data_IF_378139915757
#
_entry.id   IF_378139915757
#
_cell.length_a   1.000
_cell.length_b   1.000
_cell.length_c   1.000
_cell.angle_alpha   90.00
_cell.angle_beta   90.00
_cell.angle_gamma   90.00
#
_symmetry.space_group_name_H-M   'P 1'
#
loop_
_entity.id
_entity.type
_entity.pdbx_description
1 polymer ?
#
# COMPACT_ATOMS: atom_id res chain seq x y z
N UNK A 1 -19.96 27.98 -43.53
CA UNK A 1 -19.33 26.91 -42.23
C UNK A 1 -18.16 26.76 -42.17
N UNK A 2 -17.13 26.84 -42.03
CA UNK A 2 -15.68 26.61 -41.99
C UNK A 2 -15.45 25.10 -41.96
N UNK A 3 -14.85 24.41 -42.80
CA UNK A 3 -14.88 23.11 -43.44
C UNK A 3 -13.25 22.95 -42.41
N UNK A 4 -13.07 22.24 -41.39
CA UNK A 4 -12.17 21.40 -40.46
C UNK A 4 -11.76 20.85 -41.58
N UNK A 5 -10.56 21.03 -42.13
CA UNK A 5 -9.53 20.11 -42.86
C UNK A 5 -9.28 18.86 -42.36
N UNK A 6 -9.66 17.38 -43.32
CA UNK A 6 -9.34 16.47 -42.43
C UNK A 6 -8.44 15.88 -41.30
N UNK A 7 -7.14 16.75 -41.59
CA UNK A 7 -5.63 16.22 -40.92
C UNK A 7 -6.04 17.29 -39.76
N UNK A 8 -6.63 18.13 -39.49
CA UNK A 8 -6.71 18.74 -38.40
C UNK A 8 -7.86 17.68 -37.35
N UNK A 9 -8.89 17.40 -38.00
CA UNK A 9 -9.75 16.09 -36.95
C UNK A 9 -8.76 15.22 -36.57
N UNK A 10 -7.67 14.74 -37.47
CA UNK A 10 -6.58 13.22 -37.11
C UNK A 10 -6.09 14.05 -35.82
N UNK A 11 -5.39 15.55 -36.34
CA UNK A 11 -4.75 15.54 -34.81
C UNK A 11 -5.51 16.18 -33.30
N UNK A 12 -6.64 16.62 -33.44
CA UNK A 12 -7.36 16.60 -32.88
C UNK A 12 -7.83 15.17 -31.67
N UNK A 13 -8.14 14.12 -32.85
CA UNK A 13 -8.65 13.27 -32.18
C UNK A 13 -7.36 12.17 -31.76
N UNK A 14 -6.21 12.29 -32.23
CA UNK A 14 -4.99 11.96 -31.83
C UNK A 14 -4.73 12.58 -29.95
N UNK A 15 -4.85 13.71 -30.49
CA UNK A 15 -4.33 14.85 -28.85
C UNK A 15 -5.46 14.14 -27.64
N UNK A 16 -6.93 13.95 -28.46
CA UNK A 16 -7.55 13.57 -27.00
C UNK A 16 -7.55 12.10 -26.76
N UNK A 17 -7.51 11.42 -27.38
CA UNK A 17 -6.85 10.15 -27.16
C UNK A 17 -5.83 10.00 -26.39
N UNK A 18 -4.94 10.52 -26.81
CA UNK A 18 -3.62 10.64 -25.54
C UNK A 18 -3.63 11.56 -24.59
N UNK A 19 -4.88 12.15 -24.37
CA UNK A 19 -4.80 12.90 -23.02
C UNK A 19 -5.73 11.85 -22.08
N UNK A 20 -7.10 11.06 -23.17
CA UNK A 20 -7.54 10.55 -21.88
C UNK A 20 -7.24 9.02 -21.87
N UNK A 21 -6.00 8.55 -22.49
CA UNK A 21 -5.03 7.51 -22.49
C UNK A 21 -4.34 7.75 -21.24
N UNK A 22 -3.88 8.95 -21.24
CA UNK A 22 -2.40 9.24 -20.13
C UNK A 22 -3.59 9.90 -18.60
N UNK A 23 -4.47 10.27 -18.64
CA UNK A 23 -5.74 10.76 -17.57
C UNK A 23 -5.90 9.61 -17.00
N UNK A 24 -6.23 8.41 -17.56
CA UNK A 24 -6.55 7.35 -17.13
C UNK A 24 -5.38 6.20 -16.82
N UNK A 25 -4.09 6.06 -17.68
CA UNK A 25 -2.75 5.39 -16.81
C UNK A 25 -2.70 6.40 -15.27
N UNK A 26 -2.85 7.87 -14.76
CA UNK A 26 -2.65 8.71 -14.13
C UNK A 26 -3.02 8.08 -12.96
N UNK A 27 -4.81 8.12 -13.45
CA UNK A 27 -6.20 8.06 -12.54
C UNK A 27 -5.89 6.24 -11.84
N UNK A 28 -5.18 5.07 -12.47
CA UNK A 28 -4.95 3.76 -12.45
C UNK A 28 -3.66 3.58 -11.22
N UNK A 29 -2.63 4.18 -11.77
CA UNK A 29 -1.17 3.85 -11.08
C UNK A 29 -0.82 4.89 -10.10
N UNK A 30 -1.48 6.09 -10.57
CA UNK A 30 -0.38 7.46 -9.05
C UNK A 30 -1.73 7.09 -7.70
N UNK A 31 -0.53 7.30 -6.58
CA UNK A 31 -0.93 6.54 -5.70
C UNK A 31 -1.54 7.41 -4.62
N UNK A 32 -1.75 8.53 -5.39
CA UNK A 32 -2.60 10.01 -4.44
C UNK A 32 -3.68 10.30 -5.39
N UNK A 33 -3.92 9.95 -6.49
CA UNK A 33 -5.37 9.59 -6.80
C UNK A 33 -6.32 9.50 -6.83
N UNK A 34 -7.57 10.22 -7.14
CA UNK A 34 -9.07 9.69 -6.02
C UNK A 34 -10.07 9.80 -7.32
N UNK A 35 -9.54 10.06 -8.75
CA UNK A 35 -10.31 9.80 -10.27
C UNK A 35 -11.17 8.35 -10.09
N UNK A 36 -10.69 7.77 -9.79
CA UNK A 36 -11.52 6.05 -9.94
C UNK A 36 -12.24 5.88 -8.87
N UNK A 37 -12.39 6.58 -7.30
CA UNK A 37 -13.17 6.59 -6.58
C UNK A 37 -11.63 6.89 -5.21
N UNK A 38 -12.79 6.84 -4.53
CA UNK A 38 -11.68 7.70 -2.66
C UNK A 38 -11.03 6.36 -2.48
N UNK A 39 -10.04 6.72 -1.88
CA UNK A 39 -9.06 5.90 -1.30
C UNK A 39 -8.44 6.53 0.13
N UNK A 40 -7.72 5.76 1.02
CA UNK A 40 -7.39 6.32 1.86
C UNK A 40 -5.81 6.16 2.01
N UNK A 41 -5.34 7.82 1.73
CA UNK A 41 -4.16 7.77 1.70
C UNK A 41 -3.60 8.54 3.02
N UNK A 42 -3.84 9.26 3.33
CA UNK A 42 -3.33 10.40 4.73
C UNK A 42 -4.84 10.23 6.01
N UNK A 43 -4.22 10.57 7.02
CA UNK A 43 -5.48 10.87 7.86
C UNK A 43 -6.55 12.05 7.28
N UNK A 44 -7.83 11.88 7.75
CA UNK A 44 -8.45 13.18 7.64
C UNK A 44 -8.67 14.28 8.17
N UNK A 45 -7.72 14.63 9.69
CA UNK A 45 -7.63 15.50 9.91
C UNK A 45 -6.75 16.51 9.79
N UNK A 46 -6.58 17.70 10.00
CA UNK A 46 -5.12 18.40 9.22
C UNK A 46 -4.30 18.87 10.57
N UNK A 47 -4.97 19.38 11.70
CA UNK A 47 -3.82 19.73 12.45
C UNK A 47 -2.82 18.97 13.60
N UNK A 48 -3.89 18.06 14.12
CA UNK A 48 -2.83 17.08 14.60
C UNK A 48 -2.25 15.89 14.07
N UNK A 49 -2.11 16.04 12.71
CA UNK A 49 -1.73 14.69 11.64
C UNK A 49 -0.28 15.10 11.22
N UNK A 50 0.26 16.30 11.52
CA UNK A 50 1.63 16.94 10.69
C UNK A 50 2.90 15.40 11.29
N UNK A 51 2.84 15.38 11.91
CA UNK A 51 3.71 14.25 13.00
C UNK A 51 3.16 12.90 12.62
N UNK A 52 2.62 12.40 12.22
CA UNK A 52 1.96 11.34 11.99
C UNK A 52 2.57 10.67 11.03
N UNK A 53 3.27 9.48 11.60
CA UNK A 53 3.76 8.43 10.70
C UNK A 53 2.85 7.22 10.35
N UNK A 54 2.41 6.59 9.44
CA UNK A 54 2.29 5.25 9.61
C UNK A 54 2.95 4.62 8.48
N UNK A 55 3.97 3.52 9.62
CA UNK A 55 4.56 2.56 8.71
C UNK A 55 3.76 1.54 8.29
N UNK A 56 3.85 1.45 6.50
CA UNK A 56 3.31 0.06 5.98
C UNK A 56 4.07 -0.47 5.12
N UNK A 57 3.71 -2.43 5.32
CA UNK A 57 4.50 -3.18 4.79
C UNK A 57 3.85 -3.94 3.93
N UNK A 58 4.34 -4.27 2.59
CA UNK A 58 3.41 -5.31 1.63
C UNK A 58 4.32 -6.26 1.57
N UNK A 59 3.87 -6.65 0.63
CA UNK A 59 4.32 -8.50 0.09
C UNK A 59 4.73 -9.71 1.45
N UNK A 60 4.62 -9.38 2.61
CA UNK A 60 4.96 -10.60 3.78
C UNK A 60 3.64 -11.31 3.59
N UNK A 61 3.71 -12.19 5.01
CA UNK A 61 4.78 -12.41 5.70
C UNK A 61 6.46 -13.20 5.12
N UNK A 62 7.43 -12.37 5.62
CA UNK A 62 8.91 -12.96 4.84
C UNK A 62 9.49 -13.34 6.03
N UNK A 63 9.86 -14.88 6.26
CA UNK A 63 10.60 -15.17 6.97
C UNK A 63 12.41 -14.67 7.38
N UNK A 64 12.35 -14.36 6.79
CA UNK A 64 13.85 -13.21 6.76
C UNK A 64 13.66 -12.32 6.99
N UNK A 65 12.70 -11.53 6.66
CA UNK A 65 12.76 -9.95 7.13
C UNK A 65 11.58 -9.84 8.59
N UNK A 66 10.53 -10.20 8.09
CA UNK A 66 9.29 -9.86 9.03
C UNK A 66 10.04 -10.00 10.75
N UNK A 67 10.73 -11.07 10.94
CA UNK A 67 10.61 -11.32 12.76
C UNK A 67 11.43 -10.22 12.86
N UNK A 68 12.60 -9.48 12.29
CA UNK A 68 13.49 -8.85 13.01
C UNK A 68 12.29 -7.33 12.88
N UNK A 69 11.43 -6.91 12.15
CA UNK A 69 10.82 -5.65 11.89
C UNK A 69 10.01 -5.73 13.26
N UNK A 70 9.23 -6.93 13.41
CA UNK A 70 8.60 -7.18 14.49
C UNK A 70 9.40 -6.90 15.87
N UNK A 71 10.36 -7.38 15.99
CA UNK A 71 11.17 -7.23 17.65
C UNK A 71 11.24 -5.67 17.49
N UNK A 72 12.05 -5.25 15.97
CA UNK A 72 12.31 -3.61 16.21
C UNK A 72 10.71 -2.76 16.49
N UNK A 73 9.88 -3.15 16.01
CA UNK A 73 8.51 -2.37 16.40
C UNK A 73 8.59 -2.57 17.63
N UNK A 74 8.40 -3.33 18.24
CA UNK A 74 8.08 -3.80 19.68
C UNK A 74 9.13 -3.05 20.74
N UNK A 75 10.35 -3.22 20.50
CA UNK A 75 11.65 -2.36 21.06
C UNK A 75 10.75 -0.72 21.48
N UNK A 76 10.21 -0.74 20.34
CA UNK A 76 9.75 1.04 19.89
C UNK A 76 7.85 0.86 20.58
N UNK A 77 7.46 0.54 20.86
CA UNK A 77 6.43 0.02 21.37
C UNK A 77 5.20 0.69 20.23
N UNK A 78 5.78 0.17 18.97
CA UNK A 78 4.96 1.19 17.89
C UNK A 78 4.18 0.01 16.72
N UNK A 79 3.16 0.73 16.11
CA UNK A 79 2.29 -0.17 15.60
C UNK A 79 2.54 0.27 13.93
N UNK A 80 2.44 -0.62 13.36
CA UNK A 80 2.34 -1.14 12.21
C UNK A 80 1.19 -1.48 11.00
N UNK A 81 1.19 -1.34 10.24
CA UNK A 81 0.30 -2.33 8.57
C UNK A 81 1.14 -3.00 8.09
N UNK A 82 0.90 -4.31 8.11
CA UNK A 82 1.31 -5.27 7.17
C UNK A 82 0.16 -5.47 5.84
N UNK A 83 0.66 -5.37 4.84
CA UNK A 83 -0.67 -5.61 3.95
C UNK A 83 0.04 -7.65 3.17
N UNK A 84 -0.41 -8.71 3.87
CA UNK A 84 -0.31 -9.83 3.66
C UNK A 84 -0.21 -10.19 2.21
N UNK A 85 0.54 -11.00 1.52
CA UNK A 85 -0.12 -11.87 -0.08
C UNK A 85 -0.59 -13.53 0.40
N UNK A 86 -1.78 -13.91 0.65
CA UNK A 86 -2.31 -14.85 1.14
C UNK A 86 -1.72 -15.94 0.88
N UNK A 87 -0.73 -16.31 -0.16
CA UNK A 87 -0.05 -17.39 -0.04
C UNK A 87 1.19 -17.25 0.79
N UNK A 88 1.65 -16.32 1.07
CA UNK A 88 2.90 -16.29 2.26
C UNK A 88 1.90 -16.15 3.25
N UNK A 89 0.89 -16.10 3.78
CA UNK A 89 0.31 -16.39 5.03
C UNK A 89 0.55 -17.73 5.23
N UNK A 90 -0.52 -18.48 4.02
CA UNK A 90 -0.62 -19.95 4.11
C UNK A 90 0.67 -20.87 3.99
N UNK A 91 2.01 -20.12 3.24
CA UNK A 91 3.55 -20.77 3.40
C UNK A 91 3.79 -20.60 5.30
N UNK A 92 3.51 -19.31 5.71
CA UNK A 92 3.95 -19.24 7.56
C UNK A 92 3.07 -18.58 7.72
N UNK A 93 2.51 -19.64 8.56
CA UNK A 93 0.95 -19.27 9.05
C UNK A 93 1.81 -18.69 10.82
N UNK A 94 2.75 -19.34 11.24
CA UNK A 94 3.13 -18.77 12.34
C UNK A 94 3.66 -17.34 12.74
N UNK A 95 4.45 -17.05 11.27
CA UNK A 95 4.68 -15.78 11.42
C UNK A 95 3.87 -14.77 10.96
N UNK A 96 2.75 -15.07 10.27
CA UNK A 96 1.61 -14.68 9.93
C UNK A 96 0.39 -14.08 11.52
N UNK A 97 0.42 -14.98 12.21
CA UNK A 97 -0.15 -15.41 13.48
C UNK A 97 1.03 -14.07 14.38
N UNK A 98 1.98 -14.40 14.53
CA UNK A 98 3.15 -13.52 15.41
C UNK A 98 2.76 -11.91 14.77
N UNK A 99 2.49 -11.21 13.69
CA UNK A 99 2.25 -10.40 12.87
C UNK A 99 0.61 -9.27 13.72
N UNK A 100 -0.59 -11.00 14.11
CA UNK A 100 -1.30 -10.70 14.25
C UNK A 100 -1.07 -10.42 15.95
N UNK A 101 -0.53 -10.79 16.66
CA UNK A 101 -0.59 -11.53 18.28
C UNK A 101 0.52 -10.17 18.61
N UNK A 102 1.33 -9.63 17.72
CA UNK A 102 2.09 -8.07 18.15
C UNK A 102 1.34 -6.74 18.20
N UNK A 103 -0.35 -7.07 17.65
CA UNK A 103 -1.20 -6.22 17.55
C UNK A 103 -1.22 -4.93 16.33
N UNK A 104 -0.31 -5.56 15.43
CA UNK A 104 0.02 -5.07 14.08
C UNK A 104 -1.45 -5.13 13.45
N UNK A 105 -1.66 -4.01 12.48
CA UNK A 105 -2.83 -4.35 11.77
C UNK A 105 -2.53 -5.40 10.59
N UNK A 106 -3.48 -5.97 9.89
CA UNK A 106 -3.32 -6.64 9.06
C UNK A 106 -3.99 -6.44 7.87
N UNK A 107 -3.73 -6.25 6.62
CA UNK A 107 -4.45 -5.89 5.05
C UNK A 107 -4.43 -7.03 4.68
N UNK A 108 -5.31 -6.78 3.36
CA UNK A 108 -5.28 -7.43 2.17
C UNK A 108 -4.64 -7.32 1.42
N UNK A 109 -3.34 -7.83 0.54
CA UNK A 109 -2.85 -7.79 -0.36
C UNK A 109 -2.76 -8.56 -1.73
N UNK A 110 -4.15 -9.18 -1.86
CA UNK A 110 -4.35 -10.21 -2.64
C UNK A 110 -3.94 -11.66 -2.36
N UNK A 111 -4.64 -12.97 -3.34
CA UNK A 111 -4.19 -13.86 -2.89
C UNK A 111 -2.28 -14.51 -3.09
N UNK A 112 -2.38 -13.82 -4.79
CA UNK A 112 -0.88 -14.52 -4.96
C UNK A 112 -0.62 -13.06 -5.83
N UNK A 113 -0.92 -11.69 -5.40
CA UNK A 113 -0.20 -10.44 -5.87
C UNK A 113 -0.41 -10.38 -7.61
N UNK A 114 -1.36 -10.74 -8.28
CA UNK A 114 -1.54 -10.18 -9.69
C UNK A 114 -1.97 -8.69 -9.74
N UNK A 115 -1.57 -8.68 -11.24
CA UNK A 115 -1.79 -7.13 -11.70
C UNK A 115 -3.62 -7.36 -12.04
N UNK A 116 -4.32 -6.34 -10.70
CA UNK A 116 -5.51 -6.94 -11.27
C UNK A 116 -6.44 -6.40 -12.39
N UNK A 117 -5.91 -5.05 -12.28
CA UNK A 117 -6.42 -4.68 -14.29
C UNK A 117 -6.04 -5.62 -15.30
N UNK A 118 -5.41 -6.45 -15.44
CA UNK A 118 -5.74 -7.55 -16.17
C UNK A 118 -6.30 -9.03 -15.76
N UNK A 119 -7.37 -8.77 -15.04
CA UNK A 119 -8.33 -9.89 -14.25
C UNK A 119 -9.41 -9.25 -14.50
N UNK A 120 -10.44 -10.58 -14.77
CA UNK A 120 -11.83 -10.25 -14.49
C UNK A 120 -12.46 -9.64 -13.44
N UNK A 121 -14.02 -9.78 -13.47
CA UNK A 121 -14.68 -9.47 -11.96
C UNK A 121 -14.34 -10.87 -11.33
N UNK A 122 -14.71 -11.68 -11.88
CA UNK A 122 -14.72 -12.79 -10.77
C UNK A 122 -13.45 -13.05 -10.65
N UNK A 123 -12.31 -12.86 -10.84
CA UNK A 123 -11.10 -13.08 -10.78
C UNK A 123 -10.28 -12.36 -9.91
N UNK A 124 -10.77 -11.14 -9.62
CA UNK A 124 -10.54 -9.98 -8.75
C UNK A 124 -11.18 -10.31 -7.43
N UNK A 125 -12.33 -11.00 -7.43
CA UNK A 125 -12.99 -10.88 -6.37
C UNK A 125 -12.50 -11.99 -5.56
N UNK A 126 -11.98 -13.02 -6.62
CA UNK A 126 -11.57 -14.14 -6.25
C UNK A 126 -10.25 -14.54 -5.39
N UNK A 127 -9.26 -13.25 -6.20
CA UNK A 127 -7.87 -12.92 -5.35
C UNK A 127 -8.17 -12.23 -4.10
N UNK A 128 -9.54 -11.54 -3.56
CA UNK A 128 -9.13 -10.59 -2.83
C UNK A 128 -9.84 -11.80 -1.41
N UNK A 129 -11.73 -12.28 -2.05
CA UNK A 129 -11.69 -13.16 -1.01
C UNK A 129 -10.94 -14.17 -0.60
N UNK A 130 -10.26 -14.64 -1.24
CA UNK A 130 -9.51 -16.15 -0.72
C UNK A 130 -8.00 -15.65 0.30
N UNK A 131 -7.78 -14.43 -0.26
CA UNK A 131 -6.84 -14.12 0.72
C UNK A 131 -7.53 -13.32 1.88
N UNK A 132 -8.46 -13.13 1.83
CA UNK A 132 -9.28 -12.50 3.38
C UNK A 132 -9.60 -13.94 4.21
N UNK A 133 -9.76 -14.95 3.25
CA UNK A 133 -10.54 -16.02 3.99
C UNK A 133 -9.23 -16.53 4.68
N UNK A 134 -8.21 -16.60 3.72
CA UNK A 134 -6.63 -17.25 4.64
C UNK A 134 -6.58 -16.77 5.78
N UNK A 135 -6.56 -14.83 5.92
CA UNK A 135 -5.69 -14.43 6.61
C UNK A 135 -7.33 -14.50 8.14
N UNK A 136 -8.19 -14.97 7.81
CA UNK A 136 -9.43 -15.04 9.09
C UNK A 136 -8.92 -16.50 9.59
N UNK A 137 -8.54 -17.51 8.49
CA UNK A 137 -8.39 -18.99 9.00
C UNK A 137 -7.28 -18.85 10.30
N UNK A 138 -6.42 -18.31 9.70
CA UNK A 138 -4.85 -18.61 9.66
C UNK A 138 -4.29 -17.38 11.30
N UNK A 139 -4.72 -16.45 11.17
CA UNK A 139 -5.05 -14.88 11.94
C UNK A 139 -5.66 -14.68 13.06
N UNK A 140 -7.02 -15.51 12.65
CA UNK A 140 -8.46 -15.02 13.51
C UNK A 140 -8.32 -13.33 13.54
N UNK A 141 -8.25 -12.55 12.37
CA UNK A 141 -8.40 -11.37 11.90
C UNK A 141 -9.08 -10.96 10.63
N UNK A 142 -10.10 -10.69 10.77
CA UNK A 142 -10.99 -10.13 9.62
C UNK A 142 -10.36 -9.01 8.70
N UNK A 143 -9.54 -8.98 8.13
CA UNK A 143 -9.31 -7.90 7.18
C UNK A 143 -10.19 -6.67 6.84
N UNK A 144 -10.14 -5.23 7.14
CA UNK A 144 -10.44 -4.56 6.83
C UNK A 144 -10.27 -3.31 5.70
N UNK A 145 -9.17 -3.62 5.67
CA UNK A 145 -8.46 -3.00 4.46
C UNK A 145 -7.41 -3.25 3.61
N UNK A 146 -7.27 -3.35 2.30
CA UNK A 146 -6.45 -4.03 1.24
C UNK A 146 -5.72 -2.94 0.71
N UNK A 147 -4.75 -3.25 -0.22
CA UNK A 147 -3.40 -2.60 -0.95
C UNK A 147 -3.78 -3.30 -2.31
N UNK A 148 -3.77 -2.22 -3.29
CA UNK A 148 -3.38 -3.47 -4.51
C UNK A 148 -2.33 -3.60 -4.71
N UNK A 149 -2.21 -4.90 -5.33
CA UNK A 149 -0.80 -5.17 -6.02
C UNK A 149 -0.67 -3.62 -7.24
N UNK A 150 0.64 -2.96 -6.90
CA UNK A 150 1.73 -2.22 -7.66
C UNK A 150 0.70 -0.68 -7.97
N UNK A 151 -0.24 -0.65 -6.31
CA UNK A 151 -0.81 0.59 -6.66
C UNK A 151 -1.73 0.49 -7.53
N UNK A 152 -2.07 -0.33 -8.48
CA UNK A 152 -2.96 -0.75 -9.65
C UNK A 152 -4.26 -0.77 -9.21
N UNK A 153 -5.39 0.23 -9.79
CA UNK A 153 -6.92 0.21 -9.63
C UNK A 153 -7.49 0.82 -10.79
N UNK A 154 -8.58 0.11 -10.34
CA UNK A 154 -10.01 0.53 -11.49
C UNK A 154 -11.31 0.98 -10.46
N UNK A 155 -12.16 1.32 -11.27
CA UNK A 155 -13.69 1.72 -10.43
C UNK A 155 -14.23 0.22 -10.20
N UNK A 156 -13.67 -0.80 -10.72
CA UNK A 156 -14.09 -1.86 -10.57
C UNK A 156 -13.65 -2.59 -9.57
N UNK A 157 -12.41 -2.45 -9.14
CA UNK A 157 -11.65 -3.50 -8.35
C UNK A 157 -12.16 -2.64 -6.94
N UNK A 158 -12.34 -1.14 -7.08
CA UNK A 158 -12.68 -0.72 -5.44
C UNK A 158 -14.12 -0.88 -5.15
N UNK A 159 -14.77 -1.09 -6.11
CA UNK A 159 -16.26 -1.59 -6.03
C UNK A 159 -16.31 -2.64 -5.49
N UNK A 160 -15.51 -3.92 -5.70
CA UNK A 160 -15.15 -5.16 -5.24
C UNK A 160 -15.12 -5.58 -4.03
N UNK A 161 -13.57 -4.46 -3.60
CA UNK A 161 -13.20 -4.26 -2.28
C UNK A 161 -14.19 -3.70 -1.94
N UNK A 162 -14.97 -2.81 -1.69
CA UNK A 162 -16.17 -2.20 -0.60
C UNK A 162 -17.24 -3.33 -0.99
N UNK A 163 -17.65 -3.92 -1.49
CA UNK A 163 -18.42 -5.37 -1.45
C UNK A 163 -18.16 -6.52 -0.42
N UNK A 164 -16.95 -6.68 -0.55
CA UNK A 164 -15.85 -7.14 0.54
C UNK A 164 -15.87 -7.15 1.89
N UNK A 165 -16.43 -5.48 2.10
CA UNK A 165 -15.71 -4.42 3.68
C UNK A 165 -14.53 -4.06 3.54
N UNK A 166 -13.26 -3.83 2.16
CA UNK A 166 -12.14 -3.55 1.82
C UNK A 166 -12.00 -2.17 1.81
N UNK A 167 -11.54 -1.39 2.41
CA UNK A 167 -10.97 -0.04 2.11
C UNK A 167 -10.21 0.13 1.80
N UNK A 168 -9.71 0.46 0.32
CA UNK A 168 -8.80 0.78 -0.65
C UNK A 168 -7.41 1.83 0.27
N UNK A 169 -6.30 0.93 0.92
CA UNK A 169 -5.13 2.12 1.51
C UNK A 169 -4.45 2.31 0.49
N UNK A 170 -4.21 3.42 -0.24
CA UNK A 170 -2.70 3.63 -0.73
C UNK A 170 -1.41 4.27 -0.51
N UNK A 171 -0.60 4.97 -0.28
CA UNK A 171 0.21 6.00 0.41
C UNK A 171 0.91 7.25 -0.78
N UNK A 172 1.15 8.07 0.03
CA UNK A 172 1.95 9.40 -0.18
C UNK A 172 3.25 9.97 0.11
N UNK A 173 4.21 8.20 0.44
CA UNK A 173 5.23 8.48 0.51
C UNK A 173 5.75 7.10 -0.34
N UNK A 174 6.55 6.96 -1.15
CA UNK A 174 7.02 5.84 -2.26
C UNK A 174 8.74 5.90 -2.03
N UNK A 175 8.74 5.02 -0.70
CA UNK A 175 10.61 4.67 0.11
C UNK A 175 11.48 4.18 -1.12
N UNK A 176 10.64 3.40 -2.50
CA UNK A 176 11.58 2.48 -3.68
C UNK A 176 12.74 1.49 -2.72
N UNK A 177 12.75 1.11 -1.08
CA UNK A 177 13.06 -0.03 -0.90
C UNK A 177 13.51 -1.31 -1.87
N UNK A 178 13.03 -1.09 -2.33
CA UNK A 178 12.81 -2.58 -3.57
C UNK A 178 14.06 -2.20 -4.86
N UNK A 179 14.32 -1.10 -4.79
CA UNK A 179 15.41 -0.90 -6.04
C UNK A 179 16.94 -1.27 -5.71
N UNK A 180 17.34 -1.94 -4.25
CA UNK A 180 18.99 -2.14 -3.76
C UNK A 180 19.76 -1.05 -4.00
N UNK A 181 19.29 0.50 -3.67
CA UNK A 181 20.07 1.50 -3.49
C UNK A 181 20.65 2.30 -2.53
N UNK A 182 20.69 0.92 -1.30
CA UNK A 182 20.93 1.72 0.02
C UNK A 182 20.35 2.25 0.77
N UNK A 183 20.66 2.20 2.41
CA UNK A 183 20.15 3.11 3.65
C UNK A 183 19.83 4.63 2.74
N UNK A 184 21.24 4.96 2.45
CA UNK A 184 20.90 6.67 2.31
C UNK A 184 19.66 7.17 1.05
N UNK A 185 20.27 6.44 0.16
CA UNK A 185 18.40 6.91 -0.95
C UNK A 185 17.07 6.28 -0.53
N UNK A 186 17.23 5.46 -0.08
CA UNK A 186 15.35 5.00 1.12
C UNK A 186 15.43 6.18 1.42
N UNK A 187 16.17 6.30 3.05
CA UNK A 187 15.90 7.46 3.39
C UNK A 187 15.89 8.85 3.28
N UNK A 188 16.80 9.01 2.03
CA UNK A 188 16.30 10.90 1.62
C UNK A 188 14.92 10.78 1.04
N UNK A 189 14.18 9.88 0.42
CA UNK A 189 13.23 9.76 -0.16
C UNK A 189 12.17 9.91 1.09
N UNK A 190 12.38 9.20 2.22
CA UNK A 190 11.40 9.15 3.22
C UNK A 190 11.08 10.67 3.97
N UNK A 191 12.30 10.73 4.24
CA UNK A 191 12.79 12.16 5.22
C UNK A 191 12.04 13.30 3.93
N UNK A 192 12.51 13.75 2.88
CA UNK A 192 12.02 14.58 1.65
C UNK A 192 10.07 14.39 1.66
N UNK A 193 10.15 12.83 1.44
CA UNK A 193 8.15 12.95 2.08
C UNK A 193 7.41 13.45 2.88
N UNK A 194 7.91 12.68 4.08
CA UNK A 194 7.68 13.99 5.43
C UNK A 194 7.66 15.06 5.83
N UNK A 195 9.41 15.86 5.11
CA UNK A 195 8.75 17.09 4.82
C UNK A 195 8.20 18.08 4.79
N UNK A 196 7.94 17.42 2.79
CA UNK A 196 7.04 17.70 2.43
C UNK A 196 5.22 18.00 2.59
N UNK A 197 4.94 16.42 3.58
CA UNK A 197 3.76 16.24 3.42
C UNK A 197 3.10 17.40 5.24
N UNK A 198 4.42 17.17 6.03
CA UNK A 198 4.10 18.52 7.38
C UNK A 198 3.73 20.15 6.25
N UNK A 199 4.62 20.27 5.51
CA UNK A 199 4.74 21.49 5.04
C UNK A 199 2.75 21.61 4.09
N UNK A 200 2.22 20.47 4.01
CA UNK A 200 1.09 20.25 3.19
C UNK A 200 0.29 20.15 4.60
N UNK A 201 0.19 19.95 5.92
CA UNK A 201 -0.27 19.72 6.99
C UNK A 201 -0.90 18.24 7.25
N UNK A 202 -0.83 17.32 6.19
CA UNK A 202 -1.06 16.02 5.98
C UNK A 202 -0.42 15.17 6.87
N UNK A 203 -0.67 13.91 7.21
CA UNK A 203 0.03 12.90 7.74
C UNK A 203 0.82 12.00 6.72
N UNK A 204 1.85 11.06 7.02
CA UNK A 204 2.72 10.44 6.25
C UNK A 204 2.11 9.19 6.18
N UNK A 205 2.05 8.36 5.03
CA UNK A 205 1.64 6.98 4.42
C UNK A 205 2.83 6.52 3.94
N UNK A 206 4.15 5.67 4.43
CA UNK A 206 5.14 5.42 3.71
C UNK A 206 4.85 3.86 3.16
N UNK A 207 4.93 3.80 2.37
CA UNK A 207 4.82 2.38 1.41
C UNK A 207 6.45 2.03 1.16
N UNK A 208 6.26 0.69 2.17
CA UNK A 208 7.90 0.11 2.36
C UNK A 208 7.50 -1.62 1.73
N UNK A 209 8.28 -2.51 2.16
CA UNK A 209 7.89 -4.16 1.72
C UNK A 209 9.38 -4.61 2.64
N UNK A 210 8.26 -5.71 3.45
CA UNK A 210 9.06 -6.99 4.40
C UNK A 210 9.08 -8.05 3.31
N UNK A 211 9.02 -8.27 2.20
CA UNK A 211 9.44 -9.14 1.19
C UNK A 211 9.09 -8.89 -0.21
N UNK A 212 9.57 -10.14 -0.96
CA UNK A 212 8.93 -9.77 -2.50
C UNK A 212 8.19 -10.49 -2.83
N UNK A 213 7.14 -10.18 -3.69
CA UNK A 213 5.93 -11.06 -4.64
C UNK A 213 6.69 -12.05 -5.39
N UNK A 214 8.40 -12.01 -5.53
CA UNK A 214 8.83 -12.99 -6.51
C UNK A 214 9.39 -14.21 -5.78
N UNK A 215 9.53 -13.88 -4.22
CA UNK A 215 10.09 -14.46 -3.30
C UNK A 215 10.04 -16.15 -3.11
N UNK A 216 9.95 -16.84 -4.53
CA UNK A 216 9.84 -18.35 -4.38
C UNK A 216 10.60 -19.44 -3.34
N UNK A 217 11.73 -19.22 -3.30
CA UNK A 217 13.10 -20.20 -2.96
C UNK A 217 13.69 -19.13 -1.99
N UNK A 218 14.48 -18.14 -2.24
CA UNK A 218 15.35 -17.08 -1.51
C UNK A 218 15.24 -15.84 -1.35
N UNK A 219 13.90 -15.76 0.27
CA UNK A 219 13.32 -14.10 0.44
C UNK A 219 14.48 -13.08 0.55
N UNK A 220 14.04 -12.27 -0.38
CA UNK A 220 14.87 -10.80 -0.62
C UNK A 220 14.99 -10.00 0.79
N UNK A 221 16.69 -9.44 0.42
CA UNK A 221 16.82 -9.33 1.72
C UNK A 221 16.08 -8.09 1.77
N UNK A 222 15.51 -7.27 3.36
CA UNK A 222 14.89 -5.87 3.31
C UNK A 222 15.18 -5.10 4.44
N UNK A 223 16.91 -5.57 4.20
CA UNK A 223 17.95 -4.50 5.13
C UNK A 223 17.81 -3.28 4.83
N UNK A 224 17.77 -2.05 3.91
CA UNK A 224 17.50 -1.02 4.23
C UNK A 224 15.97 -0.87 4.21
N UNK A 225 15.05 -1.50 4.39
CA UNK A 225 13.89 -1.48 4.88
C UNK A 225 13.97 -1.39 6.34
N UNK A 226 14.54 -2.40 6.73
CA UNK A 226 14.73 -2.46 8.53
C UNK A 226 15.57 -1.42 8.90
N UNK A 227 16.66 -0.65 8.16
CA UNK A 227 17.29 0.01 8.76
C UNK A 227 17.14 1.65 8.73
N UNK A 228 16.00 1.69 7.64
CA UNK A 228 14.98 3.14 8.02
C UNK A 228 14.23 2.95 8.81
N UNK A 229 13.06 1.47 8.95
CA UNK A 229 12.33 1.55 10.06
C UNK A 229 12.99 2.04 11.25
N UNK A 230 14.25 1.43 11.83
CA UNK A 230 14.73 2.00 13.01
C UNK A 230 14.84 3.25 13.14
N UNK A 231 15.90 3.74 12.05
CA UNK A 231 15.94 5.20 11.76
C UNK A 231 14.95 6.17 12.18
N UNK A 232 13.77 5.81 11.63
CA UNK A 232 12.47 6.54 11.99
C UNK A 232 11.64 6.34 13.14
N UNK A 233 12.25 4.92 14.02
CA UNK A 233 11.28 4.99 15.39
C UNK A 233 12.66 5.71 16.32
N UNK A 234 13.59 6.04 15.79
CA UNK A 234 14.32 6.50 16.68
C UNK A 234 14.09 8.36 17.17
N UNK A 235 13.18 8.42 16.33
CA UNK A 235 12.77 10.36 15.66
C UNK A 235 11.71 10.37 16.86
N UNK A 236 11.75 11.28 17.78
CA UNK A 236 10.83 11.66 18.46
C UNK A 236 10.30 12.66 18.56
N UNK A 237 10.39 13.50 17.27
CA UNK A 237 8.92 14.37 16.49
C UNK A 237 8.16 13.45 15.80
N UNK A 238 8.35 12.35 15.88
CA UNK A 238 7.31 11.73 14.96
C UNK A 238 6.15 10.65 15.98
N UNK A 239 5.14 10.53 15.49
CA UNK A 239 4.03 9.10 16.05
C UNK A 239 3.69 8.89 15.02
N UNK A 240 3.77 7.44 15.46
CA UNK A 240 3.25 6.17 14.47
C UNK A 240 1.73 6.00 14.96
N UNK A 241 1.40 5.74 14.08
CA UNK A 241 -0.75 5.11 13.87
C UNK A 241 -0.63 4.21 12.63
N UNK A 242 -1.98 3.82 12.09
CA UNK A 242 -1.85 2.78 11.17
C UNK A 242 -3.08 3.80 10.46
N UNK A 243 -2.87 2.98 9.32
CA UNK A 243 -4.12 3.79 8.37
C UNK A 243 -5.01 2.96 8.54
N UNK A 244 -5.33 2.09 9.11
CA UNK A 244 -6.99 1.65 9.41
C UNK A 244 -7.76 2.54 10.88
N UNK A 245 -6.89 3.72 11.21
CA UNK A 245 -7.41 4.46 12.25
C UNK A 245 -8.02 5.80 11.19
N UNK A 246 -7.54 5.53 10.27
CA UNK A 246 -7.95 6.62 9.39
C UNK A 246 -9.32 6.44 8.74
N UNK A 247 -9.65 5.10 8.70
CA UNK A 247 -10.82 4.18 8.00
C UNK A 247 -11.80 5.13 8.29
N UNK A 248 -13.02 5.69 7.50
CA UNK A 248 -14.47 6.02 7.84
C UNK A 248 -14.92 4.96 8.69
N UNK A 249 -16.03 5.15 10.30
CA UNK A 249 -16.25 4.21 10.66
C UNK A 249 -17.47 4.24 9.97
N UNK A 250 -17.90 2.89 9.30
CA UNK A 250 -19.40 2.66 8.34
C UNK A 250 -20.61 2.53 9.41
N UNK A 251 -21.78 3.64 9.63
CA UNK A 251 -22.84 3.54 9.95
C UNK A 251 -23.47 2.15 10.27
#
# INVERSE_FOLDING_TARGET
>A
MPHVAPVELVVLAAGAAGLLTGGYAYAANWPTSQIFGRTVITAPDRDALRHTVALTYDDGPSPRNTPELLDLLAAHNARATFFLIGEHVRKHPDLARRVAGAGHVIGNHTAMHPNLRRKTEAQVRDELARCQATIEDICSVTPRIFRPPYGSRTPLILRIARELNLEAVMWNITAHDWDNRGVPFVQNRVDKGIARNRKRGVGSNILLHDASHLDASEPASRADTIAVTRALLERNDLRFTTPLEWVPVRP
#
